data_IF_642175179819
#
_entry.id   IF_642175179819
#
_cell.length_a   1.000
_cell.length_b   1.000
_cell.length_c   1.000
_cell.angle_alpha   90.00
_cell.angle_beta   90.00
_cell.angle_gamma   90.00
#
_symmetry.space_group_name_H-M   'P 1'
#
loop_
_entity.id
_entity.type
_entity.pdbx_description
1 polymer ?
#
# COMPACT_ATOMS: atom_id res chain seq x y z
N UNK A 1 11.61 7.16 3.26
CA UNK A 1 11.10 6.03 3.79
C UNK A 1 10.02 6.42 2.91
N UNK A 2 9.84 4.56 1.98
CA UNK A 2 9.30 4.49 0.92
C UNK A 2 7.76 4.17 1.35
N UNK A 3 6.65 4.97 0.97
CA UNK A 3 5.42 4.71 1.42
C UNK A 3 5.17 3.12 0.41
N UNK A 4 4.86 2.58 0.86
CA UNK A 4 4.10 1.85 -0.39
C UNK A 4 2.95 1.38 -0.09
N UNK A 5 2.09 2.06 -1.57
CA UNK A 5 0.64 1.71 -2.06
C UNK A 5 0.16 0.17 -1.75
N UNK A 6 -0.52 0.23 -0.58
CA UNK A 6 -0.91 -0.87 -0.49
C UNK A 6 -2.30 -1.17 -1.38
N UNK A 7 -2.63 -1.32 -2.37
CA UNK A 7 -3.62 -1.90 -3.02
C UNK A 7 -4.40 -3.15 -2.43
N UNK A 8 -5.54 -2.49 -1.29
CA UNK A 8 -6.48 -3.59 -0.86
C UNK A 8 -7.66 -4.05 -2.08
N UNK A 9 -7.63 -5.20 -2.48
CA UNK A 9 -9.26 -5.62 -2.79
C UNK A 9 -10.10 -6.39 -2.06
N UNK A 10 -11.06 -5.49 -2.62
CA UNK A 10 -12.00 -5.53 -1.89
C UNK A 10 -12.59 -7.17 -1.29
N UNK A 11 -12.81 -7.47 0.42
CA UNK A 11 -13.10 -8.59 0.33
C UNK A 11 -14.67 -8.41 0.28
N UNK A 12 -15.52 -9.83 -0.17
CA UNK A 12 -16.44 -9.94 0.28
C UNK A 12 -17.48 -9.42 1.67
N UNK A 13 -18.46 -9.27 1.83
CA UNK A 13 -19.26 -8.74 2.93
C UNK A 13 -18.78 -9.82 3.95
N UNK A 14 -19.51 -9.29 5.32
CA UNK A 14 -19.27 -10.18 6.51
C UNK A 14 -20.15 -11.67 6.46
N UNK A 15 -20.20 -12.74 5.53
CA UNK A 15 -20.37 -14.55 6.15
C UNK A 15 -20.79 -14.21 7.18
N UNK A 16 -22.27 -15.04 7.83
CA UNK A 16 -22.84 -15.10 8.89
C UNK A 16 -22.09 -16.34 9.80
N UNK A 17 -21.60 -15.84 10.45
CA UNK A 17 -20.75 -16.83 11.59
C UNK A 17 -21.26 -18.36 11.85
N UNK A 18 -20.72 -19.68 10.55
CA UNK A 18 -20.90 -20.87 10.35
C UNK A 18 -20.40 -21.22 11.93
N UNK A 19 -21.32 -22.08 12.94
CA UNK A 19 -20.31 -22.98 13.90
C UNK A 19 -18.83 -24.05 13.26
N UNK A 20 -18.12 -23.06 13.78
CA UNK A 20 -16.63 -23.87 13.82
C UNK A 20 -16.88 -25.47 13.56
N UNK A 21 -15.86 -26.10 12.21
CA UNK A 21 -16.06 -27.23 11.93
C UNK A 21 -14.53 -27.93 12.85
N UNK A 22 -14.03 -27.31 13.45
CA UNK A 22 -12.92 -27.63 13.87
C UNK A 22 -12.61 -28.89 14.55
N UNK A 23 -12.12 -29.48 14.14
CA UNK A 23 -11.53 -31.23 14.87
C UNK A 23 -11.34 -31.07 16.57
N UNK A 24 -11.56 -31.82 17.40
CA UNK A 24 -11.68 -32.07 18.49
C UNK A 24 -9.92 -31.61 18.86
N UNK A 25 -9.55 -31.74 20.44
CA UNK A 25 -8.54 -31.25 20.79
C UNK A 25 -7.58 -32.13 20.55
N UNK A 26 -7.65 -33.60 21.06
CA UNK A 26 -7.75 -34.93 20.55
C UNK A 26 -6.98 -35.01 19.53
N UNK A 27 -7.67 -34.99 18.39
CA UNK A 27 -7.70 -35.30 17.00
C UNK A 27 -6.31 -34.15 16.07
N UNK A 28 -6.27 -32.59 17.24
CA UNK A 28 -5.32 -31.98 16.75
C UNK A 28 -3.99 -32.17 16.93
N UNK A 29 -4.30 -32.42 18.04
CA UNK A 29 -2.76 -33.52 18.54
C UNK A 29 -2.06 -34.25 18.23
N UNK A 30 -2.73 -35.45 17.38
CA UNK A 30 -2.63 -36.05 16.54
C UNK A 30 -1.98 -35.67 15.01
N UNK A 31 -2.45 -34.29 14.74
CA UNK A 31 -1.62 -33.65 13.59
C UNK A 31 -0.44 -33.04 13.90
N UNK A 32 0.01 -32.56 15.27
CA UNK A 32 0.88 -31.88 15.39
C UNK A 32 1.85 -33.27 15.14
N UNK A 33 1.62 -33.76 16.02
CA UNK A 33 2.57 -35.34 15.98
C UNK A 33 2.97 -35.85 14.10
N UNK A 34 1.76 -35.87 13.49
CA UNK A 34 2.50 -36.22 11.65
C UNK A 34 3.17 -35.32 11.33
N UNK A 35 3.05 -34.04 11.83
CA UNK A 35 4.08 -33.09 10.90
C UNK A 35 5.41 -33.50 12.05
N UNK A 36 5.23 -33.23 12.86
CA UNK A 36 7.19 -33.44 13.56
C UNK A 36 7.66 -34.86 13.41
N UNK A 37 7.01 -36.05 13.05
CA UNK A 37 7.50 -36.79 12.73
C UNK A 37 8.10 -37.19 11.75
N UNK A 38 7.68 -36.48 10.13
CA UNK A 38 7.80 -36.47 9.32
C UNK A 38 9.42 -36.14 8.73
N UNK A 39 9.89 -37.69 8.57
CA UNK A 39 11.38 -37.97 8.01
C UNK A 39 11.06 -38.55 6.76
N UNK A 40 11.46 -37.44 5.45
CA UNK A 40 11.62 -37.76 4.19
C UNK A 40 10.21 -38.57 3.43
N UNK A 41 9.16 -38.18 3.10
CA UNK A 41 7.87 -38.59 2.28
C UNK A 41 7.77 -37.99 1.33
N UNK A 42 7.10 -38.61 -0.04
CA UNK A 42 6.89 -37.98 -0.95
C UNK A 42 6.24 -36.74 -0.73
N UNK A 43 6.69 -35.61 -2.13
CA UNK A 43 6.55 -34.47 -1.55
C UNK A 43 4.70 -33.52 -1.90
N UNK A 44 4.82 -33.23 -0.98
CA UNK A 44 3.15 -32.89 -1.05
C UNK A 44 2.47 -32.23 -2.37
N UNK A 45 1.33 -31.88 -2.88
CA UNK A 45 1.16 -30.38 -3.59
C UNK A 45 1.47 -29.12 -3.32
N UNK A 46 1.50 -28.48 -3.94
CA UNK A 46 1.75 -26.90 -3.82
C UNK A 46 0.79 -26.58 -3.13
N UNK A 47 1.28 -25.36 -2.15
CA UNK A 47 -0.09 -24.53 -1.52
C UNK A 47 0.76 -23.24 -1.80
N UNK A 48 0.41 -21.91 -2.20
CA UNK A 48 0.81 -20.77 -2.26
C UNK A 48 -0.09 -19.63 -1.17
N UNK A 49 1.08 -19.59 -0.06
CA UNK A 49 1.03 -18.31 0.75
C UNK A 49 0.45 -17.17 0.00
N UNK A 50 -0.63 -16.39 0.24
CA UNK A 50 -0.67 -14.93 -0.64
C UNK A 50 -0.23 -13.86 0.28
N UNK A 51 -0.22 -13.98 1.88
CA UNK A 51 -0.09 -13.45 2.39
C UNK A 51 0.25 -14.38 3.85
N UNK A 52 0.68 -13.57 4.71
CA UNK A 52 1.98 -12.23 4.10
C UNK A 52 3.05 -13.04 3.16
N UNK A 53 3.83 -11.68 2.55
CA UNK A 53 4.57 -12.15 1.70
C UNK A 53 5.88 -13.14 2.10
N UNK A 54 6.76 -14.07 1.28
CA UNK A 54 7.87 -14.26 2.14
C UNK A 54 8.60 -13.45 2.27
N UNK A 55 9.84 -13.82 3.30
CA UNK A 55 10.40 -12.39 4.04
C UNK A 55 9.74 -10.98 4.42
N UNK A 56 8.37 -10.98 4.96
CA UNK A 56 8.31 -10.08 5.64
C UNK A 56 8.26 -9.98 6.29
N UNK A 57 8.59 -8.25 7.10
CA UNK A 57 9.09 -8.28 8.33
C UNK A 57 7.96 -7.37 8.93
N UNK A 58 7.61 -7.43 10.22
CA UNK A 58 6.36 -6.65 10.74
C UNK A 58 7.04 -5.63 11.95
N UNK A 59 6.67 -4.49 12.07
CA UNK A 59 6.38 -3.83 13.28
C UNK A 59 6.58 -4.53 14.69
N UNK A 60 7.04 -4.08 15.55
CA UNK A 60 6.52 -4.78 17.12
C UNK A 60 4.95 -4.28 17.15
N UNK A 61 4.55 -3.22 17.54
CA UNK A 61 3.14 -3.19 17.33
C UNK A 61 2.07 -3.38 17.08
N UNK A 62 2.97 -3.96 15.59
CA UNK A 62 1.20 -3.72 14.40
C UNK A 62 0.21 -5.58 15.02
N UNK A 63 -0.75 -5.15 14.84
CA UNK A 63 -1.90 -6.17 15.47
C UNK A 63 -1.95 -7.16 14.37
N UNK A 64 -2.38 -8.48 14.76
CA UNK A 64 -1.87 -10.00 14.22
C UNK A 64 -2.80 -9.71 12.79
N UNK A 65 -2.33 -10.31 11.39
CA UNK A 65 -2.21 -9.97 9.75
C UNK A 65 -3.09 -11.34 10.14
N UNK A 66 -4.05 -11.23 8.81
CA UNK A 66 -4.73 -12.73 8.06
C UNK A 66 -4.09 -13.18 7.45
N UNK A 67 -3.47 -14.13 7.82
CA UNK A 67 -2.69 -15.40 7.00
C UNK A 67 -3.30 -15.96 5.92
N UNK A 68 -2.91 -15.55 4.87
CA UNK A 68 -3.85 -16.51 3.16
C UNK A 68 -3.48 -16.87 2.53
N UNK A 69 -4.02 -17.95 1.82
CA UNK A 69 -2.93 -18.94 1.11
C UNK A 69 -4.17 -20.04 0.07
N UNK A 70 -4.01 -20.41 -1.52
CA UNK A 70 -4.40 -20.64 -2.05
C UNK A 70 -4.06 -22.43 -2.22
N UNK A 71 -4.66 -22.75 -1.90
CA UNK A 71 -4.35 -24.70 -1.96
C UNK A 71 -5.54 -25.44 -3.01
N UNK A 72 -5.03 -25.54 -4.32
CA UNK A 72 -5.57 -26.17 -5.25
C UNK A 72 -5.87 -27.68 -5.04
N UNK A 73 -5.36 -28.59 -4.36
CA UNK A 73 -5.48 -29.80 -3.78
C UNK A 73 -7.02 -29.89 -3.36
N UNK A 74 -7.82 -30.81 -4.32
CA UNK A 74 -9.23 -30.99 -4.02
C UNK A 74 -9.59 -31.77 -2.92
N UNK A 75 -8.79 -32.49 -2.43
CA UNK A 75 -9.13 -33.52 -1.10
C UNK A 75 -8.47 -32.44 0.48
N UNK A 76 -8.30 -31.28 -0.07
CA UNK A 76 -7.83 -30.61 1.19
C UNK A 76 -9.43 -29.67 1.86
N UNK A 77 -9.68 -29.86 3.03
CA UNK A 77 -10.63 -29.90 3.88
C UNK A 77 -10.41 -28.92 5.08
N UNK A 78 -9.62 -29.03 5.72
CA UNK A 78 -8.69 -28.30 6.65
C UNK A 78 -7.28 -28.13 6.20
N UNK A 79 -6.78 -26.86 7.02
CA UNK A 79 -5.66 -26.76 7.16
C UNK A 79 -4.46 -26.32 8.73
N UNK A 80 -3.48 -26.44 8.45
CA UNK A 80 -2.85 -26.69 9.52
C UNK A 80 -1.55 -25.70 9.53
N UNK A 81 -1.62 -24.84 10.06
CA UNK A 81 -0.44 -23.72 10.43
C UNK A 81 0.60 -24.15 11.72
N UNK A 82 1.66 -23.91 10.80
CA UNK A 82 3.13 -24.71 11.84
C UNK A 82 3.75 -23.33 12.18
N UNK A 83 4.21 -22.72 13.19
CA UNK A 83 5.44 -21.90 12.83
C UNK A 83 6.41 -22.29 14.14
N UNK A 84 7.48 -22.29 13.05
CA UNK A 84 9.12 -23.04 13.75
C UNK A 84 9.61 -21.73 14.27
N UNK A 85 10.98 -21.31 15.05
CA UNK A 85 11.53 -20.71 15.36
C UNK A 85 12.73 -21.08 15.66
N UNK A 86 14.19 -20.32 16.00
CA UNK A 86 15.28 -20.65 15.78
C UNK A 86 15.44 -21.13 17.60
N UNK A 87 15.10 -20.68 17.96
CA UNK A 87 15.01 -21.19 19.52
C UNK A 87 14.83 -22.41 20.07
N UNK A 88 14.40 -23.20 19.34
CA UNK A 88 13.77 -24.72 19.32
C UNK A 88 13.27 -24.56 20.27
N UNK A 89 12.15 -23.83 21.01
CA UNK A 89 11.28 -23.97 21.87
C UNK A 89 9.68 -24.53 20.86
N UNK A 90 8.79 -25.56 21.64
CA UNK A 90 7.74 -25.63 20.76
C UNK A 90 7.16 -24.93 19.97
N UNK A 91 6.83 -25.44 18.19
CA UNK A 91 6.36 -24.55 17.51
C UNK A 91 4.71 -23.87 17.59
N UNK A 92 4.81 -23.34 16.94
CA UNK A 92 2.94 -22.57 17.30
C UNK A 92 2.24 -23.50 16.50
N UNK A 93 1.03 -24.07 16.75
CA UNK A 93 0.17 -24.34 15.42
C UNK A 93 -1.13 -24.28 16.09
N UNK A 94 -1.83 -23.68 14.94
CA UNK A 94 -3.33 -23.60 14.46
C UNK A 94 -3.63 -24.42 13.46
N UNK A 95 -5.31 -24.89 13.71
CA UNK A 95 -6.41 -25.50 12.75
C UNK A 95 -6.99 -24.64 12.68
N UNK A 96 -7.27 -24.76 11.00
CA UNK A 96 -8.73 -23.82 10.13
C UNK A 96 -9.78 -24.39 9.67
N UNK A 97 -10.53 -24.02 8.99
CA UNK A 97 -11.47 -24.79 8.13
C UNK A 97 -11.79 -24.12 6.91
N UNK A 98 -10.81 -22.93 6.81
CA UNK A 98 -10.53 -21.66 5.70
C UNK A 98 -9.43 -21.31 5.67
N UNK A 99 -9.34 -21.31 4.03
CA UNK A 99 -7.93 -20.95 3.59
C UNK A 99 -7.68 -19.32 4.19
N UNK A 100 -8.03 -19.41 5.59
CA UNK A 100 -7.02 -18.66 5.67
C UNK A 100 -6.96 -18.61 7.65
N UNK A 101 -5.93 -17.52 8.26
CA UNK A 101 -5.81 -17.77 9.58
C UNK A 101 -5.46 -16.03 10.14
N UNK A 102 -6.17 -16.21 11.02
CA UNK A 102 -5.65 -14.83 11.88
C UNK A 102 -5.16 -15.43 13.55
N UNK A 103 -3.77 -15.15 13.87
CA UNK A 103 -3.45 -15.67 15.44
C UNK A 103 -4.81 -14.52 16.27
N UNK A 104 -4.93 -15.27 17.40
CA UNK A 104 -5.23 -14.24 18.38
C UNK A 104 -3.97 -13.70 19.26
N UNK A 105 -4.75 -12.49 19.85
CA UNK A 105 -3.60 -11.36 20.67
C UNK A 105 -2.24 -11.78 21.22
N UNK A 106 -2.74 -12.96 22.28
CA UNK A 106 -1.51 -13.99 22.81
C UNK A 106 -0.76 -14.51 22.13
N UNK A 107 -0.93 -15.32 20.65
CA UNK A 107 -0.44 -16.39 20.17
C UNK A 107 0.60 -15.17 18.85
N UNK A 108 0.06 -13.88 18.20
CA UNK A 108 0.86 -12.78 17.30
C UNK A 108 2.20 -12.30 18.75
N UNK A 109 1.75 -12.00 20.06
CA UNK A 109 2.91 -11.17 20.97
C UNK A 109 3.76 -12.88 20.94
N UNK A 110 3.37 -13.99 20.84
CA UNK A 110 4.63 -14.84 21.08
C UNK A 110 5.10 -14.72 19.96
N UNK A 111 4.43 -15.02 19.17
CA UNK A 111 4.98 -15.13 17.32
C UNK A 111 6.15 -13.74 17.49
N UNK A 112 5.64 -12.81 17.49
CA UNK A 112 6.72 -11.50 17.09
C UNK A 112 8.29 -11.47 18.41
N UNK A 113 7.50 -11.45 19.31
CA UNK A 113 8.57 -12.19 20.38
C UNK A 113 10.08 -12.81 19.82
N UNK A 114 9.77 -13.86 19.25
CA UNK A 114 10.46 -15.04 18.98
C UNK A 114 11.15 -15.02 17.70
N UNK A 115 10.52 -13.98 16.54
CA UNK A 115 10.94 -13.76 15.53
C UNK A 115 11.88 -12.51 15.47
N UNK A 116 12.57 -11.79 16.12
CA UNK A 116 13.35 -10.31 16.15
C UNK A 116 14.54 -10.88 15.71
N UNK A 117 14.95 -12.06 16.47
CA UNK A 117 16.67 -12.23 16.48
C UNK A 117 16.48 -12.84 15.17
N UNK A 118 15.80 -13.40 14.33
CA UNK A 118 16.10 -14.62 13.29
C UNK A 118 14.32 -14.86 12.86
N UNK A 119 14.41 -14.49 11.32
CA UNK A 119 12.96 -15.50 11.15
C UNK A 119 12.05 -16.43 11.74
N UNK A 120 10.84 -16.58 12.12
CA UNK A 120 9.93 -17.48 12.13
C UNK A 120 9.60 -18.48 10.86
N UNK A 121 10.03 -19.85 10.46
CA UNK A 121 9.31 -20.54 9.45
C UNK A 121 8.21 -20.67 9.42
N UNK A 122 7.03 -20.13 8.78
CA UNK A 122 5.61 -20.85 8.49
C UNK A 122 5.43 -21.80 7.78
N UNK A 123 4.87 -22.83 7.62
CA UNK A 123 4.64 -23.69 7.05
C UNK A 123 2.65 -23.71 7.03
N UNK A 124 2.22 -24.11 5.88
CA UNK A 124 0.86 -24.19 6.02
C UNK A 124 0.32 -25.99 5.06
N UNK A 125 0.02 -26.72 5.99
CA UNK A 125 -0.83 -27.78 5.64
C UNK A 125 -1.42 -27.93 5.00
N UNK A 126 -2.58 -28.22 3.85
CA UNK A 126 -3.44 -28.83 3.31
C UNK A 126 -3.61 -30.21 3.64
N UNK A 127 -4.87 -30.08 5.02
CA UNK A 127 -5.17 -31.76 5.67
C UNK A 127 -6.41 -32.64 4.99
N UNK A 128 -6.62 -33.20 4.77
CA UNK A 128 -7.91 -34.26 4.45
C UNK A 128 -8.11 -35.19 6.11
N UNK A 129 -9.36 -34.49 6.59
CA UNK A 129 -9.23 -35.74 7.67
C UNK A 129 -10.40 -36.72 7.17
N UNK A 130 -11.05 -37.10 6.39
CA UNK A 130 -11.73 -38.30 6.17
C UNK A 130 -11.44 -38.68 4.50
N UNK A 131 -11.51 -39.54 4.62
CA UNK A 131 -11.73 -41.35 5.24
C UNK A 131 -10.73 -41.19 6.02
N UNK A 132 -9.01 -40.91 5.85
CA UNK A 132 -8.42 -41.40 6.05
C UNK A 132 -7.42 -40.06 6.55
N UNK A 133 -7.04 -39.67 7.58
CA UNK A 133 -6.19 -38.76 7.70
C UNK A 133 -4.77 -38.30 7.46
N UNK A 134 -4.80 -37.41 6.58
CA UNK A 134 -3.27 -37.02 5.40
C UNK A 134 -3.36 -36.02 5.25
N UNK A 135 -1.59 -35.54 5.08
CA UNK A 135 -1.35 -34.40 4.60
C UNK A 135 -1.62 -33.75 3.18
N UNK A 136 -2.23 -33.19 2.28
CA UNK A 136 -2.61 -32.97 1.22
C UNK A 136 -1.48 -32.14 0.20
N UNK A 137 -1.23 -30.76 1.03
CA UNK A 137 -0.60 -30.19 0.18
C UNK A 137 0.59 -29.51 1.38
N UNK A 138 1.49 -28.18 0.90
CA UNK A 138 2.53 -27.98 1.75
C UNK A 138 2.97 -26.50 1.07
N UNK A 139 2.60 -25.04 1.65
CA UNK A 139 3.37 -23.68 1.43
C UNK A 139 4.11 -23.45 2.75
N UNK A 140 5.52 -23.17 2.13
CA UNK A 140 5.82 -22.00 3.43
C UNK A 140 6.76 -20.82 2.94
N UNK A 141 6.76 -19.79 3.98
CA UNK A 141 7.23 -18.52 4.32
C UNK A 141 8.11 -18.50 5.23
N UNK A 142 9.02 -17.65 5.07
CA UNK A 142 9.64 -16.94 6.32
C UNK A 142 9.10 -15.30 6.67
N UNK A 143 8.78 -14.89 8.18
CA UNK A 143 8.72 -13.73 8.60
C UNK A 143 9.52 -13.38 9.79
N UNK A 144 9.58 -11.66 9.53
CA UNK A 144 10.65 -11.63 10.55
C UNK A 144 9.65 -10.33 11.69
N UNK A 145 10.20 -9.79 12.60
CA UNK A 145 9.78 -8.75 13.76
C UNK A 145 11.16 -7.83 13.76
N UNK A 146 10.44 -6.64 13.22
CA UNK A 146 11.58 -5.55 13.66
C UNK A 146 11.90 -5.08 14.92
N UNK A 147 13.05 -4.82 15.58
CA UNK A 147 13.45 -3.83 16.25
C UNK A 147 12.46 -1.97 16.54
N UNK A 148 12.06 -1.91 15.47
CA UNK A 148 12.20 -0.71 15.21
C UNK A 148 10.40 -0.67 15.23
N UNK A 149 9.66 0.49 16.58
CA UNK A 149 8.45 1.39 15.97
C UNK A 149 8.15 1.77 14.75
N UNK A 150 6.80 1.77 14.24
CA UNK A 150 6.55 2.63 13.21
C UNK A 150 6.29 3.87 13.99
N UNK A 151 5.31 3.95 15.19
CA UNK A 151 4.74 4.75 15.99
C UNK A 151 3.84 5.99 15.47
N UNK A 152 3.22 5.67 14.93
CA UNK A 152 2.42 6.26 13.58
C UNK A 152 0.81 5.73 12.87
N UNK A 153 0.18 5.99 13.06
CA UNK A 153 -1.06 5.94 11.69
C UNK A 153 -0.78 6.23 10.53
N UNK A 154 -1.52 5.28 9.42
CA UNK A 154 -1.66 5.03 8.08
C UNK A 154 -2.53 5.59 7.97
N UNK A 155 -2.31 6.98 6.75
CA UNK A 155 -3.57 7.06 6.04
C UNK A 155 -3.05 6.58 4.21
N UNK A 156 -4.53 5.80 3.90
CA UNK A 156 -4.46 5.70 2.90
C UNK A 156 -5.55 5.80 2.24
N UNK A 157 -5.66 5.65 0.77
CA UNK A 157 -6.74 5.67 -0.20
C UNK A 157 -7.11 4.44 -0.68
N UNK A 158 -8.49 3.83 -0.29
CA UNK A 158 -9.11 2.97 -0.63
C UNK A 158 -9.80 2.98 -2.09
N UNK A 159 -9.48 2.18 -3.36
CA UNK A 159 -9.90 2.87 -4.99
C UNK A 159 -10.82 0.99 -5.13
N UNK A 160 -12.00 0.90 -5.75
CA UNK A 160 -12.35 -0.02 -6.92
C UNK A 160 -11.44 -0.29 -7.27
N UNK A 161 -10.97 -1.36 -7.75
CA UNK A 161 -10.29 -2.50 -8.85
C UNK A 161 -10.93 -2.84 -9.65
N UNK A 162 -10.83 -3.52 -10.78
CA UNK A 162 -9.20 -2.42 -11.82
C UNK A 162 -9.63 -1.17 -12.13
N UNK A 163 -8.84 -0.11 -12.32
CA UNK A 163 -8.96 1.28 -12.15
C UNK A 163 -9.71 1.65 -13.38
N UNK A 164 -10.04 0.73 -14.33
CA UNK A 164 -11.40 1.49 -15.18
C UNK A 164 -12.49 1.62 -14.10
N UNK A 165 -12.85 0.32 -12.92
CA UNK A 165 -13.92 0.64 -12.37
C UNK A 165 -13.87 1.90 -11.35
N UNK A 166 -12.43 2.17 -11.11
CA UNK A 166 -12.39 3.36 -9.86
C UNK A 166 -12.37 4.80 -10.65
N UNK A 167 -12.40 4.55 -11.87
CA UNK A 167 -12.48 6.01 -12.63
C UNK A 167 -14.13 6.55 -12.95
N UNK A 168 -14.98 5.03 -12.61
CA UNK A 168 -16.28 5.18 -13.09
C UNK A 168 -17.08 5.31 -11.36
N UNK A 169 -16.09 4.74 -10.24
CA UNK A 169 -16.47 4.89 -8.74
C UNK A 169 -15.89 5.95 -8.50
N UNK A 170 -15.74 7.20 -8.72
CA UNK A 170 -14.90 8.31 -7.77
C UNK A 170 -15.56 7.99 -6.42
N UNK A 171 -16.79 7.94 -6.27
CA UNK A 171 -17.86 8.36 -4.91
C UNK A 171 -17.67 6.81 -3.99
N UNK A 172 -16.71 6.30 -4.38
CA UNK A 172 -16.63 4.27 -3.73
C UNK A 172 -14.87 4.75 -3.60
N UNK A 173 -14.36 5.73 -3.82
CA UNK A 173 -12.63 6.05 -3.44
C UNK A 173 -13.05 7.04 -2.05
N UNK A 174 -11.88 6.12 -0.81
CA UNK A 174 -12.03 6.78 0.55
C UNK A 174 -10.71 6.96 1.21
N UNK A 175 -10.92 7.78 1.34
CA UNK A 175 -9.44 7.70 2.44
C UNK A 175 -9.62 7.51 3.92
N UNK A 176 -8.90 6.70 4.83
CA UNK A 176 -8.81 6.27 5.56
C UNK A 176 -7.60 6.38 6.41
N UNK A 177 -7.77 6.39 7.67
CA UNK A 177 -6.67 6.47 8.66
C UNK A 177 -6.59 5.28 9.84
N UNK A 178 -6.02 4.91 10.02
CA UNK A 178 -5.83 3.69 10.79
C UNK A 178 -4.38 3.82 11.41
N UNK A 179 -4.73 3.34 12.70
CA UNK A 179 -3.79 2.65 13.45
C UNK A 179 -3.33 0.79 13.15
N UNK A 180 -1.91 0.94 13.06
CA UNK A 180 -1.42 -0.31 13.18
C UNK A 180 -1.64 -1.43 13.94
N UNK A 181 -1.94 -0.77 15.52
CA UNK A 181 -2.10 -1.50 16.09
C UNK A 181 -3.06 -2.14 16.45
N UNK A 182 -4.22 -2.08 15.77
CA UNK A 182 -5.70 -2.08 15.81
C UNK A 182 -6.27 -2.81 14.26
N UNK A 183 -6.70 -4.19 15.09
CA UNK A 183 -7.66 -5.58 13.95
C UNK A 183 -9.24 -4.18 13.08
N UNK A 184 -9.45 -3.55 14.11
CA UNK A 184 -10.39 -2.70 13.80
C UNK A 184 -10.55 -1.81 11.85
N UNK A 185 -11.39 -1.44 11.61
CA UNK A 185 -11.55 -1.67 10.34
C UNK A 185 -11.27 -0.05 10.62
N UNK A 186 -10.21 0.65 9.99
CA UNK A 186 -9.55 2.06 9.94
C UNK A 186 -10.75 3.65 9.82
N UNK A 187 -11.09 3.99 10.37
CA UNK A 187 -11.87 5.29 10.09
C UNK A 187 -11.61 5.95 8.45
N UNK A 188 -13.25 5.99 8.05
CA UNK A 188 -13.26 7.00 6.73
C UNK A 188 -13.24 8.73 7.06
N UNK A 189 -11.74 9.20 6.51
CA UNK A 189 -11.24 10.30 7.10
C UNK A 189 -11.59 11.78 5.55
N UNK A 190 -11.94 10.56 5.05
CA UNK A 190 -12.78 11.70 3.50
C UNK A 190 -13.37 10.94 2.09
N UNK A 191 -14.34 11.19 2.28
CA UNK A 191 -15.68 10.30 0.73
C UNK A 191 -16.15 11.36 0.42
N UNK A 192 -16.57 10.17 -0.31
CA UNK A 192 -17.40 11.41 -1.35
C UNK A 192 -17.14 12.30 -2.44
N UNK A 193 -15.43 11.63 -3.37
CA UNK A 193 -14.81 13.02 -4.19
C UNK A 193 -16.18 12.39 -5.26
N UNK A 194 -16.25 13.92 -5.90
CA UNK A 194 -16.80 14.40 -6.79
C UNK A 194 -15.84 14.53 -8.27
N UNK A 195 -14.22 14.20 -7.97
CA UNK A 195 -13.40 14.26 -9.04
C UNK A 195 -12.39 13.32 -8.41
N UNK A 196 -11.39 13.04 -9.59
CA UNK A 196 -10.52 12.36 -9.64
C UNK A 196 -9.27 12.94 -8.51
N UNK A 197 -8.91 12.01 -7.29
CA UNK A 197 -7.71 12.98 -6.52
C UNK A 197 -6.52 11.81 -6.14
N UNK A 198 -5.53 12.15 -6.30
CA UNK A 198 -4.10 10.90 -6.35
C UNK A 198 -2.78 11.68 -5.19
N UNK A 199 -1.90 10.93 -5.69
CA UNK A 199 -0.47 11.50 -4.88
C UNK A 199 -1.29 12.27 -3.71
N UNK A 200 -1.74 11.62 -2.39
CA UNK A 200 -1.02 11.99 -0.99
C UNK A 200 -0.44 12.06 -0.14
N UNK A 201 -0.16 13.06 0.58
CA UNK A 201 1.24 12.98 1.48
C UNK A 201 0.76 13.84 2.39
N UNK A 202 1.19 13.45 3.74
CA UNK A 202 1.17 13.99 4.98
C UNK A 202 2.57 14.54 5.23
N UNK A 203 2.34 15.84 6.16
CA UNK A 203 3.76 16.66 6.57
C UNK A 203 4.31 15.39 7.90
N UNK A 204 5.41 15.66 8.43
CA UNK A 204 5.72 15.43 8.92
C UNK A 204 5.41 15.29 10.50
N UNK A 205 4.61 16.29 10.94
CA UNK A 205 4.12 16.22 11.95
C UNK A 205 2.85 15.46 11.91
N UNK A 206 2.29 15.03 10.51
CA UNK A 206 0.78 14.86 10.62
C UNK A 206 -0.18 15.15 10.60
N UNK A 207 -0.11 17.04 10.89
CA UNK A 207 -0.78 17.50 10.79
C UNK A 207 -1.46 18.16 9.29
N UNK A 208 -0.92 18.39 8.41
CA UNK A 208 -1.29 18.43 7.18
C UNK A 208 -1.69 17.78 5.93
N UNK A 209 -2.41 17.22 5.05
CA UNK A 209 -2.63 16.82 4.24
C UNK A 209 -2.04 17.35 2.95
N UNK A 210 -2.06 16.81 1.83
CA UNK A 210 -1.88 17.62 0.98
C UNK A 210 -1.96 16.28 -0.31
N UNK A 211 -2.84 16.54 -1.61
CA UNK A 211 -3.09 15.73 -2.29
C UNK A 211 -3.62 16.78 -3.70
N UNK A 212 -3.45 15.85 -4.80
CA UNK A 212 -3.43 16.49 -6.37
C UNK A 212 -4.95 15.77 -6.44
N UNK A 213 -6.01 17.04 -7.43
CA UNK A 213 -6.99 16.35 -7.35
C UNK A 213 -7.39 17.49 -8.77
N UNK A 214 -8.20 16.91 -9.57
CA UNK A 214 -8.86 17.96 -10.27
C UNK A 214 -10.39 18.43 -9.70
N UNK A 215 -9.90 19.88 -9.09
CA UNK A 215 -11.21 21.09 -8.63
C UNK A 215 -12.13 21.63 -9.75
N UNK A 216 -13.26 21.98 -9.91
CA UNK A 216 -13.80 22.69 -10.75
C UNK A 216 -13.53 22.44 -12.29
N UNK A 217 -12.41 21.03 -12.62
CA UNK A 217 -12.19 21.37 -13.86
C UNK A 217 -10.91 21.46 -13.99
N UNK A 218 -10.17 22.51 -13.06
CA UNK A 218 -9.00 22.87 -12.57
C UNK A 218 -7.79 21.49 -12.26
N UNK A 219 -7.16 21.09 -13.42
CA UNK A 219 -6.36 19.75 -13.18
C UNK A 219 -5.15 20.14 -12.44
N UNK A 220 -4.67 21.21 -12.16
CA UNK A 220 -3.98 21.89 -11.43
C UNK A 220 -3.51 21.86 -9.81
N UNK A 221 -5.26 21.52 -9.73
CA UNK A 221 -5.42 21.84 -8.06
C UNK A 221 -5.05 21.41 -7.23
N UNK A 222 -4.59 21.34 -5.98
CA UNK A 222 -3.84 20.82 -4.83
C UNK A 222 -5.04 21.14 -3.99
N UNK A 223 -5.77 20.15 -2.69
CA UNK A 223 -5.88 20.32 -1.28
C UNK A 223 -4.59 20.45 -0.56
N UNK A 224 -4.83 21.49 0.27
CA UNK A 224 -3.88 21.14 1.55
C UNK A 224 -4.62 21.51 2.58
N UNK A 225 -5.12 20.54 3.48
CA UNK A 225 -6.28 20.80 4.46
C UNK A 225 -5.23 19.95 5.79
N UNK A 226 -5.81 20.62 6.92
CA UNK A 226 -5.32 20.28 8.38
C UNK A 226 -6.08 18.52 8.44
N UNK A 227 -4.97 17.54 9.02
CA UNK A 227 -5.55 16.07 9.47
C UNK A 227 -6.25 16.04 10.39
N UNK A 228 -7.82 15.51 10.07
CA UNK A 228 -8.82 15.72 11.18
C UNK A 228 -9.49 14.59 10.71
N UNK A 229 -10.43 14.20 12.26
CA UNK A 229 -11.63 12.51 11.72
C UNK A 229 -12.64 12.84 10.60
N UNK A 230 -12.39 13.75 10.26
CA UNK A 230 -13.09 14.43 8.94
C UNK A 230 -12.11 15.69 7.75
N UNK A 231 -11.23 15.82 7.05
CA UNK A 231 -11.10 16.05 5.83
C UNK A 231 -12.24 16.85 5.47
N UNK A 232 -12.37 18.46 5.57
CA UNK A 232 -13.29 19.03 4.22
C UNK A 232 -12.78 19.64 3.49
N UNK A 233 -13.11 19.55 2.13
CA UNK A 233 -12.73 19.89 0.87
C UNK A 233 -13.19 21.55 1.19
N UNK A 234 -12.77 22.48 1.44
CA UNK A 234 -13.42 24.19 1.51
C UNK A 234 -12.41 24.47 0.77
N UNK A 235 -12.74 26.01 0.67
CA UNK A 235 -12.31 26.97 -1.07
C UNK A 235 -10.85 27.11 -0.23
N UNK A 236 -10.95 27.55 0.79
CA UNK A 236 -9.82 27.94 1.36
C UNK A 236 -8.50 27.09 1.91
N UNK A 237 -8.73 25.77 1.23
CA UNK A 237 -7.31 24.76 1.33
C UNK A 237 -7.27 24.63 -0.11
N UNK A 238 -7.40 25.21 -0.88
CA UNK A 238 -7.11 25.11 -2.13
C UNK A 238 -6.07 25.74 -2.48
N UNK A 239 -5.37 25.14 -3.46
CA UNK A 239 -4.61 26.08 -3.95
C UNK A 239 -4.18 25.46 -5.81
N UNK A 240 -3.86 26.31 -6.89
CA UNK A 240 -3.60 25.94 -8.14
C UNK A 240 -1.89 26.13 -8.39
N UNK A 241 -1.98 25.09 -9.16
CA UNK A 241 -0.20 24.93 -9.88
C UNK A 241 -0.52 25.98 -11.49
N UNK A 242 -2.11 25.51 -12.04
CA UNK A 242 -2.47 26.08 -13.40
C UNK A 242 -2.00 27.77 -13.59
N UNK A 243 -2.06 28.46 -12.21
CA UNK A 243 -0.86 29.82 -12.51
C UNK A 243 0.37 30.22 -12.20
N UNK A 244 1.04 29.02 -12.59
CA UNK A 244 2.02 28.88 -12.46
C UNK A 244 2.39 29.50 -14.39
N UNK A 245 3.63 30.22 -14.57
CA UNK A 245 3.66 31.17 -15.72
C UNK A 245 4.31 29.87 -16.49
N UNK A 246 3.51 29.91 -17.77
CA UNK A 246 3.67 28.73 -18.71
C UNK A 246 4.06 29.43 -20.04
N UNK A 247 5.04 28.98 -21.19
CA UNK A 247 5.22 29.33 -22.72
C UNK A 247 3.95 29.17 -23.36
N UNK A 248 3.52 29.49 -24.33
CA UNK A 248 2.32 29.47 -25.07
C UNK A 248 2.12 28.12 -25.51
N UNK A 249 3.20 27.60 -26.11
CA UNK A 249 3.05 26.21 -26.65
C UNK A 249 2.83 25.01 -25.72
N UNK A 250 3.07 25.39 -24.46
CA UNK A 250 2.31 24.24 -23.28
C UNK A 250 1.10 24.39 -23.03
N UNK A 251 0.73 23.13 -22.29
CA UNK A 251 -0.39 23.03 -22.01
C UNK A 251 -0.48 23.52 -20.34
N UNK A 252 -1.65 23.89 -20.03
CA UNK A 252 -1.86 23.95 -18.59
C UNK A 252 -0.83 23.39 -17.70
N UNK A 253 -0.08 23.91 -16.39
CA UNK A 253 0.61 22.89 -15.71
C UNK A 253 -0.20 22.36 -14.67
N UNK A 254 -0.03 21.10 -13.82
CA UNK A 254 -0.94 20.14 -13.26
C UNK A 254 0.17 20.50 -11.83
N UNK A 255 1.37 20.84 -12.07
CA UNK A 255 2.01 20.62 -10.63
C UNK A 255 2.33 19.08 -10.37
N UNK A 256 2.40 18.46 -11.45
CA UNK A 256 2.54 16.35 -11.20
C UNK A 256 3.59 16.32 -9.86
N UNK A 257 3.47 15.01 -9.58
CA UNK A 257 4.44 14.91 -8.26
C UNK A 257 4.74 15.86 -7.23
N UNK A 258 3.88 16.93 -7.01
CA UNK A 258 4.19 18.05 -6.11
C UNK A 258 4.18 17.17 -5.03
N UNK A 259 5.24 17.74 -3.90
CA UNK A 259 5.75 17.27 -2.51
C UNK A 259 5.50 18.55 -1.77
N UNK A 260 4.77 18.37 -0.33
CA UNK A 260 4.78 19.54 0.70
C UNK A 260 6.08 18.68 1.43
N UNK A 261 6.67 19.91 2.06
CA UNK A 261 8.43 19.95 2.71
C UNK A 261 7.43 19.41 4.21
N UNK A 262 8.79 18.67 4.62
CA UNK A 262 7.96 18.27 6.20
C UNK A 262 7.46 19.01 6.94
N UNK A 263 8.05 20.56 7.04
CA UNK A 263 7.08 21.16 8.24
C UNK A 263 6.18 21.93 7.72
N UNK A 264 5.63 21.57 6.22
CA UNK A 264 4.35 21.97 5.43
C UNK A 264 4.58 23.45 5.48
N UNK A 265 5.88 24.05 5.08
CA UNK A 265 6.04 25.36 4.77
C UNK A 265 6.01 25.55 3.12
N UNK A 266 6.60 24.67 2.54
CA UNK A 266 6.91 24.83 1.36
C UNK A 266 6.31 23.57 0.35
N UNK A 267 5.77 23.76 -0.91
CA UNK A 267 5.25 23.10 -1.54
C UNK A 267 6.60 22.84 -3.00
N UNK A 268 6.48 21.96 -3.67
CA UNK A 268 7.67 21.38 -4.62
C UNK A 268 6.88 20.69 -6.07
N UNK A 269 6.61 21.01 -6.49
CA UNK A 269 6.22 20.15 -8.04
C UNK A 269 7.18 20.11 -9.06
N UNK A 270 6.50 19.18 -10.48
CA UNK A 270 6.81 19.04 -11.98
C UNK A 270 5.90 20.48 -12.50
N UNK A 271 6.47 21.51 -12.80
CA UNK A 271 5.39 22.16 -13.40
C UNK A 271 5.74 22.64 -15.28
N UNK A 272 5.05 22.98 -16.13
CA UNK A 272 5.48 22.63 -17.56
C UNK A 272 5.56 21.88 -18.06
N UNK A 273 4.98 20.52 -17.35
CA UNK A 273 5.36 19.06 -18.06
C UNK A 273 4.09 18.66 -19.42
N UNK A 274 4.74 17.90 -20.06
CA UNK A 274 3.98 16.90 -20.75
C UNK A 274 3.93 15.52 -20.01
N UNK A 275 2.80 15.13 -19.78
CA UNK A 275 3.00 13.66 -19.08
C UNK A 275 2.57 12.40 -20.10
N UNK A 276 2.99 11.19 -20.08
CA UNK A 276 2.10 10.01 -20.45
C UNK A 276 1.82 9.51 -19.81
N UNK A 277 0.15 9.11 -19.89
CA UNK A 277 -0.39 7.83 -18.90
C UNK A 277 -0.79 6.77 -19.58
N UNK A 278 -0.31 5.77 -19.05
CA UNK A 278 -0.79 4.22 -19.43
C UNK A 278 -1.67 3.81 -18.62
N UNK A 279 -2.85 3.19 -19.25
CA UNK A 279 -3.83 2.10 -18.23
C UNK A 279 -3.51 0.91 -18.70
N UNK A 280 -3.65 0.35 -17.65
CA UNK A 280 -2.93 -1.21 -17.88
C UNK A 280 -4.10 -2.32 -17.00
N UNK A 281 -4.44 -3.71 -17.41
CA UNK A 281 -5.64 -4.51 -16.82
C UNK A 281 -5.09 -4.98 -15.34
N UNK A 282 -3.61 -5.05 -15.38
CA UNK A 282 -2.55 -5.71 -14.29
C UNK A 282 -2.84 -4.55 -13.40
N UNK A 283 -4.05 -5.26 -12.10
CA UNK A 283 -3.98 -4.35 -10.81
C UNK A 283 -2.88 -3.70 -10.28
N UNK A 284 -1.95 -4.55 -10.09
CA UNK A 284 -0.43 -4.18 -9.55
C UNK A 284 0.20 -2.52 -10.16
N UNK A 285 0.00 -2.73 -11.63
CA UNK A 285 0.11 -2.02 -12.37
C UNK A 285 -1.18 -1.30 -13.22
N UNK A 286 -1.90 -0.83 -13.20
CA UNK A 286 -3.12 -0.16 -13.22
C UNK A 286 -3.37 1.12 -13.68
N UNK A 287 -1.98 1.92 -14.12
CA UNK A 287 -1.73 3.36 -14.11
C UNK A 287 -0.11 3.70 -13.80
N UNK A 288 0.15 3.51 -15.39
CA UNK A 288 1.51 4.24 -15.57
C UNK A 288 1.58 5.57 -15.61
N UNK A 289 1.99 6.35 -14.96
CA UNK A 289 2.00 8.02 -15.05
C UNK A 289 3.28 8.80 -15.05
N UNK A 290 4.46 9.28 -15.91
CA UNK A 290 5.26 9.89 -16.17
C UNK A 290 5.41 10.81 -17.31
N UNK A 291 6.29 12.05 -16.16
CA UNK A 291 6.61 13.31 -17.41
C UNK A 291 7.55 12.94 -18.13
N UNK A 292 7.37 13.54 -19.41
CA UNK A 292 8.75 13.76 -20.59
C UNK A 292 9.30 14.83 -20.78
N UNK A 293 8.52 16.19 -20.40
CA UNK A 293 9.05 17.43 -20.08
C UNK A 293 8.69 17.57 -19.25
N UNK A 294 9.59 18.86 -18.39
CA UNK A 294 8.83 19.52 -17.35
C UNK A 294 9.73 19.90 -16.43
N UNK A 295 9.80 20.98 -15.25
CA UNK A 295 10.80 21.92 -14.55
C UNK A 295 10.36 21.32 -13.25
N UNK A 296 11.36 21.55 -12.01
CA UNK A 296 10.43 21.98 -10.82
C UNK A 296 10.63 23.29 -10.42
N UNK A 297 9.45 23.54 -9.65
CA UNK A 297 8.83 25.13 -9.30
C UNK A 297 8.59 24.99 -8.00
N UNK A 298 8.56 25.40 -6.93
CA UNK A 298 8.45 25.60 -5.46
C UNK A 298 7.53 26.74 -4.97
N UNK A 299 6.46 26.19 -4.09
CA UNK A 299 6.08 27.85 -3.68
C UNK A 299 6.08 28.13 -2.18
N UNK A 300 6.68 28.71 -1.57
CA UNK A 300 6.28 29.15 0.31
C UNK A 300 4.88 29.50 0.35
N UNK A 301 3.92 28.36 0.94
CA UNK A 301 3.00 28.40 1.92
C UNK A 301 2.52 29.71 2.70
N UNK A 302 3.40 30.53 2.82
CA UNK A 302 2.74 32.19 3.94
C UNK A 302 2.67 32.56 2.15
N UNK A 303 3.74 33.03 1.38
CA UNK A 303 3.47 34.09 0.55
C UNK A 303 2.97 34.00 -0.73
N UNK A 304 1.91 32.44 -0.78
CA UNK A 304 1.86 32.15 -2.38
C UNK A 304 2.50 32.35 -3.17
N UNK A 305 3.56 32.29 -3.57
CA UNK A 305 4.36 32.80 -4.82
C UNK A 305 5.21 31.66 -5.35
N UNK A 306 4.84 31.18 -6.46
CA UNK A 306 5.55 30.27 -7.45
C UNK A 306 7.61 31.37 -7.49
N UNK A 307 8.44 30.30 -7.82
CA UNK A 307 9.68 30.20 -8.08
C UNK A 307 9.90 28.84 -8.63
N UNK A 308 10.85 29.04 -9.85
CA UNK A 308 11.60 28.15 -10.46
C UNK A 308 12.40 27.39 -9.48
N UNK A 309 12.93 26.26 -9.43
CA UNK A 309 13.67 25.70 -8.53
C UNK A 309 15.00 25.66 -9.01
N UNK A 310 17.00 26.87 -8.82
CA UNK A 310 17.65 26.32 -8.90
C UNK A 310 18.30 25.47 -9.46
N UNK A 311 18.47 25.42 -10.45
CA UNK A 311 19.41 23.84 -10.64
C UNK A 311 18.26 22.61 -10.98
N UNK A 312 17.29 23.10 -10.76
CA UNK A 312 16.45 21.85 -11.66
C UNK A 312 15.13 22.53 -12.30
N UNK A 313 15.07 23.67 -13.16
CA UNK A 313 14.56 24.38 -14.25
C UNK A 313 15.40 24.77 -15.75
N UNK A 314 16.37 23.46 -15.91
CA UNK A 314 16.98 23.39 -16.97
C UNK A 314 16.15 22.86 -18.21
N UNK A 315 15.20 23.53 -19.02
CA UNK A 315 14.27 22.39 -20.35
C UNK A 315 14.92 21.60 -21.19
N UNK A 316 16.28 21.29 -21.13
CA UNK A 316 17.02 20.43 -22.04
C UNK A 316 16.59 18.71 -20.74
N UNK A 317 16.27 19.36 -19.97
CA UNK A 317 15.83 17.96 -19.34
C UNK A 317 14.44 17.88 -18.55
N UNK A 318 14.25 16.67 -18.44
CA UNK A 318 12.80 16.55 -17.38
C UNK A 318 13.39 16.05 -16.26
N UNK A 319 12.84 16.79 -15.32
CA UNK A 319 12.87 16.95 -13.55
C UNK A 319 11.50 16.88 -12.91
N UNK A 320 11.76 15.80 -12.18
CA UNK A 320 10.39 15.25 -11.85
C UNK A 320 10.52 14.51 -10.49
N UNK A 321 9.75 13.88 -9.65
CA UNK A 321 9.40 13.27 -8.72
C UNK A 321 10.18 14.07 -7.35
N UNK A 322 10.30 14.99 -6.99
CA UNK A 322 11.09 15.26 -6.06
C UNK A 322 10.54 15.41 -4.74
N UNK A 323 11.65 14.92 -3.79
CA UNK A 323 11.66 14.62 -2.22
C UNK A 323 12.46 15.25 -1.71
N UNK A 324 12.04 15.80 -0.08
CA UNK A 324 12.85 16.68 0.51
C UNK A 324 13.32 15.77 1.12
N UNK A 325 14.58 16.90 2.02
CA UNK A 325 15.33 15.90 3.23
C UNK A 325 14.44 16.57 4.19
N UNK A 326 14.44 15.71 5.34
CA UNK A 326 14.10 15.65 6.93
C UNK A 326 13.94 17.40 7.07
N UNK A 327 15.22 18.08 6.87
CA UNK A 327 15.39 19.35 7.40
C UNK A 327 15.43 20.48 6.59
N UNK A 328 14.30 20.21 5.55
CA UNK A 328 14.14 20.96 4.33
C UNK A 328 15.15 21.80 3.83
N UNK A 329 16.32 21.25 3.76
CA UNK A 329 17.48 21.93 2.76
C UNK A 329 17.83 21.37 1.51
N UNK A 330 17.48 20.37 1.48
CA UNK A 330 17.46 19.98 0.13
C UNK A 330 16.29 19.01 -0.50
N UNK A 331 16.35 18.89 -1.63
CA UNK A 331 15.57 18.04 -2.46
C UNK A 331 16.32 17.43 -3.58
N UNK A 332 15.89 15.98 -3.34
CA UNK A 332 16.87 15.18 -4.40
C UNK A 332 15.35 14.85 -5.34
N UNK A 333 15.84 15.19 -6.69
CA UNK A 333 14.51 14.92 -8.02
C UNK A 333 15.46 13.66 -8.83
N UNK A 334 14.65 13.40 -9.76
CA UNK A 334 15.00 12.19 -10.89
C UNK A 334 15.13 13.44 -11.89
N UNK A 335 16.29 13.36 -12.51
CA UNK A 335 16.54 14.31 -13.97
C UNK A 335 17.06 13.36 -15.27
N UNK A 336 16.07 13.29 -16.37
CA UNK A 336 16.45 13.15 -17.44
C UNK A 336 16.80 13.77 -18.51
N UNK A 337 17.37 13.49 -19.66
CA UNK A 337 17.26 14.05 -21.26
C UNK A 337 15.90 14.11 -21.55
N UNK A 338 15.39 15.17 -21.94
CA UNK A 338 14.31 15.63 -22.98
C UNK A 338 14.79 14.51 -23.98
N UNK A 339 13.60 13.85 -24.46
CA UNK A 339 13.30 13.11 -25.58
C UNK A 339 11.83 13.34 -26.62
N UNK A 340 12.71 14.51 -27.44
CA UNK A 340 11.32 14.91 -28.34
C UNK A 340 11.18 13.91 -29.59
N UNK A 341 11.41 13.04 -29.69
CA UNK A 341 10.50 11.70 -30.11
C UNK A 341 9.04 11.51 -29.75
N UNK A 342 8.09 11.91 -28.24
CA UNK A 342 7.52 11.80 -27.82
C UNK A 342 6.20 13.26 -27.96
N UNK A 343 6.56 14.29 -29.12
CA UNK A 343 6.20 14.56 -29.91
C UNK A 343 5.60 14.32 -31.56
N UNK A 344 4.95 13.27 -31.11
CA UNK A 344 4.18 12.73 -32.16
C UNK A 344 3.10 13.29 -32.01
N UNK A 345 2.25 14.02 -33.08
CA UNK A 345 0.97 14.68 -32.38
C UNK A 345 -0.15 14.08 -32.74
N UNK A 346 -0.07 12.63 -33.19
CA UNK A 346 -1.00 11.76 -33.19
C UNK A 346 -0.93 10.55 -32.21
N UNK A 347 0.10 11.50 -31.37
CA UNK A 347 -0.36 10.42 -29.74
C UNK A 347 -1.17 11.28 -29.08
N UNK A 348 -2.85 11.24 -28.74
CA UNK A 348 -3.46 11.93 -28.31
C UNK A 348 -2.82 12.05 -26.63
N UNK A 349 -2.66 13.08 -26.85
CA UNK A 349 -2.33 13.38 -25.25
C UNK A 349 -3.26 12.98 -24.07
N UNK A 350 -3.14 12.03 -23.55
CA UNK A 350 -4.16 12.06 -22.41
C UNK A 350 -4.16 12.77 -21.58
N UNK A 351 -4.85 13.68 -21.44
CA UNK A 351 -5.27 14.64 -20.33
C UNK A 351 -6.42 14.39 -19.07
#
# INVERSE_FOLDING_TARGET
IMAVALCHCTLPGPQRRGRSTLPPPSAREQWHQRVASRKARPPLADLTITYPYDGAVFPPEIAAPTFRWIDHHPDSTHWLAVLRFSDKANPVYAMTDRPQWQPDPAIWAAIKARSVDAPAEVVIFGVRSAPAKMLTAEGRIAISTSRDLVDASILYRQVPLPFETGTRGLRQMLWRLGDITSDGKPTVVMQDMTTCASCHQVSQDGHLISMELNFRGDSGARLIAPVKSTIAQSADHFMTWSDFPKPDLLPRTRGVFAKLSPQGNYLVGTVNEISILALTNDPAFCQLFFPTYGILAWQDMNQQQFKRLPGADDPEFVQTDPSWSWDEKYVVLARARTRNEYHDPGAAPFY
#
